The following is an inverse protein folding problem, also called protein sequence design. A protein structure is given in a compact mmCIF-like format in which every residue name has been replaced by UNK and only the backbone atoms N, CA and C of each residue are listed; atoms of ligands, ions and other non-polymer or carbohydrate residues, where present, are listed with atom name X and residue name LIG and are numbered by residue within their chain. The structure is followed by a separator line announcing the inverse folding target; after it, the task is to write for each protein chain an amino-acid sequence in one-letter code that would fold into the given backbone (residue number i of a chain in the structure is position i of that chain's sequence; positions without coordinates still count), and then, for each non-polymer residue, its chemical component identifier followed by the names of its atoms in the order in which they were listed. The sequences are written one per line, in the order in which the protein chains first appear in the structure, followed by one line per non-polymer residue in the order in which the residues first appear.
data_IF_378123030320
#
_entry.id   IF_378123030320
#
_cell.length_a   1.000
_cell.length_b   1.000
_cell.length_c   1.000
_cell.angle_alpha   90.00
_cell.angle_beta   90.00
_cell.angle_gamma   90.00
#
_symmetry.space_group_name_H-M   'P 1'
#
loop_
_entity.id
_entity.type
_entity.pdbx_description
1 polymer ?
#
# COMPACT_ATOMS: atom_id res chain seq x y z
N UNK A 1 -17.94 -20.73 -0.21
CA UNK A 1 -18.63 -19.21 -0.42
C UNK A 1 -17.84 -18.38 0.01
N UNK A 2 -17.94 -17.18 -0.69
CA UNK A 2 -17.10 -15.75 -0.15
C UNK A 2 -17.43 -15.26 0.96
N UNK A 3 -16.99 -14.99 2.08
CA UNK A 3 -17.39 -14.70 3.38
C UNK A 3 -16.89 -13.04 3.32
N UNK A 4 -17.97 -12.40 2.93
CA UNK A 4 -17.64 -10.63 3.65
C UNK A 4 -17.35 -10.20 4.80
N UNK A 5 -15.83 -10.32 5.04
CA UNK A 5 -15.52 -9.85 6.91
C UNK A 5 -16.09 -8.66 7.14
N UNK A 6 -16.72 -8.61 8.38
CA UNK A 6 -17.43 -7.47 8.67
C UNK A 6 -19.41 -7.87 8.21
N UNK A 7 -19.36 -8.80 7.30
CA UNK A 7 -20.77 -9.10 6.95
C UNK A 7 -22.01 -9.49 8.05
N UNK A 8 -21.18 -10.48 8.84
CA UNK A 8 -22.16 -10.48 10.41
C UNK A 8 -22.50 -9.41 10.88
N UNK A 9 -21.44 -8.48 11.12
CA UNK A 9 -21.83 -7.19 12.30
C UNK A 9 -22.27 -6.33 11.29
N UNK A 10 -22.24 -5.99 10.20
CA UNK A 10 -23.00 -5.04 8.94
C UNK A 10 -24.64 -5.62 8.89
N UNK A 11 -24.89 -6.59 8.90
CA UNK A 11 -25.96 -7.15 9.05
C UNK A 11 -27.23 -7.47 10.39
N UNK A 12 -26.49 -7.26 11.72
CA UNK A 12 -27.09 -6.98 12.69
C UNK A 12 -26.80 -4.94 13.20
N UNK A 13 -27.36 -4.71 12.48
CA UNK A 13 -27.41 -3.25 12.78
C UNK A 13 -28.23 -2.85 13.97
N UNK A 14 -28.32 -3.51 15.21
CA UNK A 14 -28.07 -3.05 16.29
C UNK A 14 -27.61 -2.24 17.07
N UNK A 15 -26.71 -1.81 16.47
CA UNK A 15 -25.89 -0.74 16.93
C UNK A 15 -25.81 0.61 16.22
N UNK A 16 -26.72 1.07 15.18
CA UNK A 16 -26.76 2.07 13.93
C UNK A 16 -25.05 2.00 13.40
N UNK A 17 -24.36 1.07 13.14
CA UNK A 17 -23.41 0.87 12.58
C UNK A 17 -23.51 1.65 10.55
N UNK A 18 -24.66 1.14 10.45
CA UNK A 18 -25.10 1.27 8.82
C UNK A 18 -24.87 3.04 8.63
N UNK A 19 -24.78 3.56 9.68
CA UNK A 19 -24.96 4.87 9.84
C UNK A 19 -23.73 5.57 9.49
N UNK A 20 -22.52 4.69 10.34
CA UNK A 20 -21.56 5.05 9.43
C UNK A 20 -20.60 5.46 8.26
N UNK A 21 -19.92 6.84 7.90
CA UNK A 21 -19.66 6.94 6.93
C UNK A 21 -18.94 5.89 6.46
N UNK A 22 -19.18 5.78 5.29
CA UNK A 22 -18.46 4.70 4.46
C UNK A 22 -17.14 4.58 4.77
N UNK A 23 -16.13 5.65 4.67
CA UNK A 23 -14.53 5.36 5.26
C UNK A 23 -14.53 5.26 6.28
N UNK A 24 -15.08 5.15 7.53
CA UNK A 24 -14.94 4.32 8.54
C UNK A 24 -15.45 3.23 8.34
N UNK A 25 -16.18 2.94 7.92
CA UNK A 25 -17.02 1.55 7.79
C UNK A 25 -15.58 0.81 7.03
N UNK A 26 -14.74 1.28 6.22
CA UNK A 26 -13.64 0.37 5.85
C UNK A 26 -12.59 0.34 6.79
N UNK A 27 -12.50 1.57 7.54
CA UNK A 27 -11.42 1.47 8.70
C UNK A 27 -11.86 0.08 9.67
N UNK A 28 -13.43 -0.07 9.83
CA UNK A 28 -13.78 -0.41 11.00
C UNK A 28 -13.75 -2.24 10.38
N UNK A 29 -13.90 -2.14 8.95
CA UNK A 29 -13.69 -3.41 8.61
C UNK A 29 -11.96 -4.03 9.11
N UNK A 30 -11.22 -2.94 8.33
CA UNK A 30 -9.60 -3.32 8.86
C UNK A 30 -9.52 -3.47 10.19
N UNK A 31 -9.74 -2.57 10.84
CA UNK A 31 -10.09 -3.44 12.36
C UNK A 31 -10.21 -5.10 12.85
N UNK A 32 -11.40 -5.40 12.07
CA UNK A 32 -11.85 -6.37 12.71
C UNK A 32 -11.14 -7.44 11.96
N UNK A 33 -10.83 -7.42 10.40
CA UNK A 33 -10.35 -8.63 10.09
C UNK A 33 -8.59 -8.66 10.76
N UNK A 34 -7.99 -7.89 11.54
CA UNK A 34 -6.58 -7.74 11.91
C UNK A 34 -6.81 -7.89 13.30
N UNK A 35 -8.05 -8.05 14.36
CA UNK A 35 -8.25 -8.36 15.62
C UNK A 35 -7.09 -9.35 16.26
N UNK A 36 -6.16 -9.13 17.03
CA UNK A 36 -5.35 -10.04 17.32
C UNK A 36 -5.17 -9.53 18.94
N UNK A 37 -6.11 -8.53 19.97
CA UNK A 37 -5.93 -8.46 21.02
C UNK A 37 -4.49 -7.93 21.58
N UNK A 38 -3.76 -7.74 20.92
CA UNK A 38 -2.04 -7.24 21.00
C UNK A 38 -2.20 -6.09 19.93
N UNK A 39 -1.87 -6.14 18.36
CA UNK A 39 -1.97 -4.59 17.84
C UNK A 39 -3.19 -4.28 17.64
N UNK A 40 -4.36 -4.55 17.51
CA UNK A 40 -5.82 -4.24 17.27
C UNK A 40 -6.42 -4.75 18.28
N UNK A 41 -6.73 -3.97 19.23
CA UNK A 41 -7.95 -4.73 20.81
C UNK A 41 -8.98 -3.71 19.90
N UNK A 42 -9.98 -4.64 21.33
CA UNK A 42 -11.68 -4.05 21.10
C UNK A 42 -11.83 -2.26 21.46
N UNK A 43 -10.86 -1.66 21.78
CA UNK A 43 -11.07 -0.42 22.42
C UNK A 43 -11.05 0.39 21.31
N UNK A 44 -10.08 0.08 20.38
CA UNK A 44 -10.14 0.79 18.57
C UNK A 44 -11.09 0.49 18.02
N UNK A 45 -11.83 -0.61 18.24
CA UNK A 45 -12.96 -1.42 17.22
C UNK A 45 -14.49 -0.31 17.47
N UNK A 46 -14.36 -0.25 19.15
CA UNK A 46 -14.94 0.53 19.86
C UNK A 46 -15.07 2.32 20.01
N UNK A 47 -14.02 2.22 19.75
CA UNK A 47 -13.71 3.86 19.62
C UNK A 47 -14.67 4.09 17.76
N UNK A 48 -14.23 3.47 16.75
CA UNK A 48 -15.17 3.63 15.48
C UNK A 48 -16.82 3.76 15.63
N UNK A 49 -17.17 2.64 16.55
CA UNK A 49 -19.07 2.83 17.51
C UNK A 49 -18.79 4.20 18.09
N UNK A 50 -18.21 4.62 18.83
CA UNK A 50 -18.48 5.87 19.80
C UNK A 50 -18.63 6.81 18.58
N UNK A 51 -17.96 7.17 17.81
CA UNK A 51 -18.12 8.09 17.07
C UNK A 51 -18.92 8.53 16.49
N UNK A 52 -20.01 7.79 16.41
CA UNK A 52 -21.48 7.77 15.83
C UNK A 52 -22.28 9.05 17.03
N UNK A 53 -22.01 8.60 17.98
CA UNK A 53 -22.48 9.85 19.12
C UNK A 53 -21.31 11.01 19.17
N UNK A 54 -20.39 11.21 19.19
CA UNK A 54 -19.15 12.06 19.44
C UNK A 54 -18.88 12.77 18.14
N UNK A 55 -18.99 12.22 17.07
CA UNK A 55 -18.16 12.37 15.97
C UNK A 55 -17.42 13.24 15.81
N UNK A 56 -15.93 12.65 17.41
CA UNK A 56 -14.76 13.14 17.05
C UNK A 56 -14.17 11.71 18.02
N UNK A 57 -13.18 11.68 17.95
CA UNK A 57 -12.07 10.45 18.80
C UNK A 57 -10.79 10.56 18.62
N UNK A 58 -9.96 10.88 19.80
CA UNK A 58 -9.25 10.66 20.55
C UNK A 58 -8.05 9.56 20.54
N UNK A 59 -8.94 8.45 19.88
CA UNK A 59 -8.31 7.41 20.19
C UNK A 59 -7.06 6.92 18.76
N UNK A 60 -6.15 6.67 18.97
CA UNK A 60 -5.21 6.24 17.77
C UNK A 60 -6.03 4.50 17.72
N UNK A 61 -5.87 4.52 16.20
CA UNK A 61 -6.08 2.89 15.95
C UNK A 61 -5.08 2.61 14.82
N UNK A 62 -4.24 1.06 14.93
CA UNK A 62 -4.03 0.66 13.55
C UNK A 62 -4.95 0.52 12.55
N UNK A 63 -4.02 0.40 11.70
CA UNK A 63 -4.44 0.63 10.33
C UNK A 63 -3.20 -0.13 9.35
N UNK A 64 -3.50 -1.07 8.62
CA UNK A 64 -2.60 -2.14 7.73
C UNK A 64 -3.53 -1.64 6.22
N UNK A 65 -3.00 -1.45 5.15
CA UNK A 65 -3.28 -1.21 4.21
C UNK A 65 -3.31 -2.37 3.10
N UNK A 66 -4.01 -2.50 2.02
CA UNK A 66 -3.72 -3.58 1.00
C UNK A 66 -2.90 -4.07 0.34
N UNK A 67 -2.38 -2.24 0.50
CA UNK A 67 -0.94 -2.20 -0.89
C UNK A 67 -0.61 -0.81 -0.38
N UNK A 68 0.91 -0.81 -1.12
CA UNK A 68 1.31 0.27 -0.64
C UNK A 68 1.85 0.81 -2.29
N UNK A 69 1.98 1.94 -2.66
CA UNK A 69 2.32 2.42 -3.30
C UNK A 69 3.37 3.55 -3.00
N UNK A 70 4.89 3.28 -4.32
CA UNK A 70 5.84 4.25 -4.17
C UNK A 70 6.13 4.83 -5.50
N UNK A 71 6.50 5.95 -5.14
CA UNK A 71 7.08 6.73 -6.16
C UNK A 71 8.59 6.40 -5.96
N UNK A 72 9.04 6.95 -7.12
CA UNK A 72 10.88 6.36 -7.00
C UNK A 72 11.96 7.41 -6.28
N UNK A 73 11.39 8.65 -5.62
CA UNK A 73 12.24 9.40 -4.92
C UNK A 73 12.28 9.48 -3.53
N UNK A 74 11.11 8.48 -2.89
CA UNK A 74 10.94 8.03 -1.77
C UNK A 74 11.31 6.43 -1.55
N UNK A 75 10.76 5.84 -2.46
CA UNK A 75 10.39 4.26 -2.46
C UNK A 75 12.04 3.63 -2.69
N UNK A 76 12.58 3.88 -3.78
CA UNK A 76 14.00 3.22 -3.50
C UNK A 76 15.03 3.57 -2.11
N UNK A 77 14.97 4.21 -1.72
CA UNK A 77 15.16 4.50 0.19
C UNK A 77 14.63 3.77 0.46
N UNK A 78 13.24 3.60 0.91
CA UNK A 78 12.67 2.51 1.25
C UNK A 78 13.09 0.78 1.34
N UNK A 79 13.51 0.65 -0.05
CA UNK A 79 13.88 -0.50 -0.35
C UNK A 79 15.15 -0.96 0.18
N UNK A 80 15.89 0.17 0.09
CA UNK A 80 17.17 0.08 0.64
C UNK A 80 17.20 -0.32 2.53
N UNK A 81 16.51 0.32 2.66
CA UNK A 81 16.52 0.08 4.12
C UNK A 81 16.00 -1.27 4.40
N UNK A 82 15.19 -1.83 3.36
CA UNK A 82 14.84 -3.00 4.01
C UNK A 82 16.07 -4.03 3.48
N UNK A 83 16.56 -3.78 2.81
CA UNK A 83 17.94 -4.42 2.55
C UNK A 83 19.06 -4.52 3.46
N UNK A 84 18.99 -3.55 3.82
CA UNK A 84 19.92 -3.22 5.14
C UNK A 84 19.51 -3.74 6.59
N UNK A 85 18.19 -3.76 6.41
CA UNK A 85 17.42 -4.58 7.68
C UNK A 85 17.87 -6.07 7.39
N UNK A 86 18.15 -6.79 5.84
CA UNK A 86 18.19 -8.18 5.88
C UNK A 86 19.64 -8.29 5.92
N UNK A 87 19.95 -7.91 6.24
CA UNK A 87 21.72 -7.58 6.39
C UNK A 87 21.95 -7.91 8.06
N UNK A 88 21.46 -7.03 8.56
CA UNK A 88 21.41 -6.46 9.74
C UNK A 88 20.56 -7.86 10.64
N UNK A 89 20.00 -8.70 10.18
CA UNK A 89 19.38 -10.09 10.29
C UNK A 89 20.53 -11.24 10.22
N UNK A 90 21.26 -11.30 8.84
CA UNK A 90 21.93 -12.12 9.04
C UNK A 90 23.17 -12.33 9.42
N UNK A 91 23.12 -10.89 9.72
CA UNK A 91 25.03 -10.58 10.54
C UNK A 91 24.31 -10.95 12.53
N UNK A 92 22.98 -11.34 12.69
CA UNK A 92 22.90 -12.04 13.80
C UNK A 92 22.46 -13.18 14.03
N UNK A 93 22.78 -14.40 12.93
CA UNK A 93 22.90 -15.31 12.34
C UNK A 93 20.90 -16.08 12.09
N UNK A 94 20.37 -15.09 11.67
CA UNK A 94 18.90 -15.36 11.53
C UNK A 94 18.81 -14.95 9.84
N UNK A 95 17.41 -15.89 9.75
CA UNK A 95 17.42 -15.61 8.57
C UNK A 95 16.33 -14.64 7.58
N UNK A 96 17.52 -14.02 6.78
CA UNK A 96 17.14 -12.33 6.25
C UNK A 96 15.70 -12.53 5.36
N UNK A 97 15.02 -13.51 4.99
CA UNK A 97 14.11 -14.26 3.92
C UNK A 97 12.73 -13.42 5.70
N UNK A 98 13.02 -13.39 6.59
CA UNK A 98 11.96 -12.72 7.50
C UNK A 98 11.30 -11.39 6.84
N UNK A 99 12.75 -10.50 6.43
CA UNK A 99 12.45 -9.27 6.36
C UNK A 99 11.91 -9.26 4.69
N UNK A 100 10.76 -8.80 4.28
CA UNK A 100 9.33 -9.54 3.62
C UNK A 100 8.35 -8.18 3.77
N UNK A 101 7.92 -7.24 2.74
CA UNK A 101 6.96 -6.48 2.66
C UNK A 101 5.54 -7.45 3.24
N UNK A 102 4.95 -7.35 3.94
CA UNK A 102 3.67 -8.00 4.37
C UNK A 102 2.06 -8.12 3.42
N UNK A 103 2.11 -6.56 2.72
CA UNK A 103 1.34 -6.32 2.18
C UNK A 103 2.45 -6.23 0.73
N UNK A 104 1.53 -5.67 -0.57
CA UNK A 104 1.20 -5.94 -1.87
C UNK A 104 2.29 -4.49 -2.29
N UNK A 105 3.20 -4.18 -2.62
CA UNK A 105 4.09 -3.12 -2.49
C UNK A 105 4.34 -2.70 -4.49
N UNK A 106 4.16 -1.28 -5.05
CA UNK A 106 4.33 -0.86 -6.20
C UNK A 106 4.94 0.14 -6.12
N UNK A 107 6.44 0.10 -6.54
CA UNK A 107 6.97 0.82 -7.10
C UNK A 107 7.28 1.22 -8.45
N UNK A 108 6.38 2.75 -8.63
CA UNK A 108 6.86 2.99 -9.97
C UNK A 108 7.88 4.37 -9.90
N UNK A 109 8.34 3.99 -11.16
CA UNK A 109 9.29 4.91 -11.90
C UNK A 109 8.88 6.22 -12.85
N UNK A 110 8.73 7.09 -12.23
CA UNK A 110 8.17 8.67 -13.16
C UNK A 110 8.69 9.94 -12.58
N UNK A 111 9.04 10.14 -11.51
CA UNK A 111 9.33 11.63 -11.07
C UNK A 111 10.73 11.87 -10.71
N UNK A 112 11.64 10.87 -11.23
CA UNK A 112 12.61 11.00 -11.58
C UNK A 112 13.10 11.26 -13.41
N UNK A 113 12.30 10.67 -13.83
CA UNK A 113 12.33 10.82 -15.05
C UNK A 113 12.67 11.66 -15.82
N UNK A 114 13.87 12.37 -16.33
CA UNK A 114 13.96 13.47 -17.45
C UNK A 114 13.40 13.47 -19.14
N UNK A 115 12.89 14.30 -19.43
CA UNK A 115 12.49 15.16 -20.86
C UNK A 115 13.72 15.34 -21.48
N UNK A 116 14.33 14.51 -22.32
CA UNK A 116 15.72 15.50 -22.95
C UNK A 116 15.05 15.28 -24.47
N UNK A 117 14.51 14.69 -25.21
CA UNK A 117 13.82 15.14 -26.43
C UNK A 117 12.40 15.02 -26.62
N UNK A 118 11.94 15.97 -26.86
CA UNK A 118 10.76 16.03 -27.27
C UNK A 118 10.29 16.05 -28.71
N UNK A 119 8.82 16.23 -29.10
CA UNK A 119 8.06 17.26 -30.07
C UNK A 119 8.34 15.81 -31.23
N UNK A 120 8.78 14.47 -31.08
CA UNK A 120 9.26 13.33 -32.61
C UNK A 120 8.42 12.47 -32.09
N UNK A 121 8.45 11.12 -33.25
CA UNK A 121 7.62 10.26 -32.66
C UNK A 121 8.88 9.36 -32.16
N UNK A 122 9.97 9.72 -31.93
CA UNK A 122 11.35 9.26 -31.67
C UNK A 122 11.95 9.36 -30.43
N UNK A 123 11.53 10.53 -30.07
CA UNK A 123 11.52 11.00 -28.45
C UNK A 123 11.31 10.11 -27.19
N UNK A 124 10.03 9.79 -27.69
CA UNK A 124 9.59 8.42 -26.30
C UNK A 124 10.98 7.43 -25.86
N UNK A 125 11.10 7.39 -26.89
CA UNK A 125 12.40 5.64 -27.08
C UNK A 125 13.64 6.07 -27.18
N UNK A 126 13.86 7.30 -27.02
CA UNK A 126 15.16 8.80 -26.59
C UNK A 126 15.20 8.91 -24.98
N UNK A 127 14.03 8.80 -24.78
CA UNK A 127 14.08 9.72 -23.66
C UNK A 127 14.52 8.11 -22.92
N UNK A 128 13.94 6.70 -22.62
CA UNK A 128 13.58 5.51 -22.32
C UNK A 128 15.34 5.45 -22.42
N UNK A 129 15.66 4.99 -23.58
CA UNK A 129 17.29 4.59 -23.77
C UNK A 129 18.18 5.23 -22.54
N UNK A 130 18.14 6.78 -22.59
CA UNK A 130 18.56 7.71 -21.88
C UNK A 130 18.87 7.06 -20.55
N UNK A 131 17.21 7.42 -20.06
CA UNK A 131 17.05 6.68 -18.28
C UNK A 131 17.65 5.85 -18.32
N UNK A 132 17.43 4.45 -18.70
CA UNK A 132 18.36 3.77 -18.75
C UNK A 132 20.27 3.43 -18.42
N UNK A 133 20.46 4.41 -19.17
CA UNK A 133 21.90 4.46 -19.46
C UNK A 133 22.09 5.40 -18.47
N UNK A 134 22.09 6.28 -17.99
CA UNK A 134 22.01 7.43 -16.54
C UNK A 134 21.78 6.48 -15.35
N UNK A 135 20.85 5.71 -14.95
CA UNK A 135 20.41 4.98 -13.89
C UNK A 135 20.12 3.64 -13.99
N UNK A 136 21.39 2.92 -14.71
CA UNK A 136 21.11 1.72 -14.76
C UNK A 136 21.73 0.79 -13.20
N UNK A 137 22.51 1.35 -12.41
CA UNK A 137 22.54 0.66 -11.07
C UNK A 137 21.40 0.57 -10.39
N UNK A 138 20.59 2.24 -10.48
CA UNK A 138 19.29 1.42 -9.73
C UNK A 138 18.36 0.80 -10.03
N UNK A 139 18.76 0.72 -11.71
CA UNK A 139 17.74 -0.50 -12.05
C UNK A 139 18.02 -1.77 -11.79
N UNK A 140 19.47 -1.75 -11.50
CA UNK A 140 20.27 -3.20 -11.41
C UNK A 140 19.47 -3.44 -9.92
N UNK A 141 19.48 -2.73 -8.95
CA UNK A 141 19.28 -3.07 -7.61
C UNK A 141 17.62 -3.06 -7.34
N UNK A 142 16.45 -2.52 -8.19
CA UNK A 142 15.06 -2.72 -8.15
C UNK A 142 15.21 -4.03 -8.73
N UNK A 143 15.53 -4.53 -9.92
CA UNK A 143 15.57 -5.57 -10.44
C UNK A 143 16.09 -6.82 -9.36
N UNK A 144 17.10 -6.49 -8.60
CA UNK A 144 17.25 -7.42 -7.31
C UNK A 144 16.16 -7.41 -6.46
N UNK A 145 15.98 -6.42 -6.20
CA UNK A 145 14.55 -6.23 -4.90
C UNK A 145 13.43 -6.81 -5.17
N UNK A 146 13.33 -6.82 -6.74
CA UNK A 146 11.71 -7.59 -7.04
C UNK A 146 12.17 -9.51 -7.27
N UNK A 147 13.34 -9.93 -7.00
CA UNK A 147 13.93 -11.39 -6.99
C UNK A 147 13.83 -11.61 -5.53
N UNK A 148 14.12 -10.61 -4.72
CA UNK A 148 14.22 -10.66 -3.28
C UNK A 148 13.34 -11.00 -2.04
N UNK A 149 12.15 -10.02 -2.49
CA UNK A 149 10.84 -9.79 -2.15
C UNK A 149 10.01 -10.26 -2.57
N UNK A 150 8.85 -11.12 -2.30
CA UNK A 150 8.08 -11.58 -2.41
C UNK A 150 6.71 -10.92 -2.53
N UNK A 151 6.29 -9.42 -1.96
CA UNK A 151 5.69 -9.27 -2.32
C UNK A 151 5.85 -7.30 -3.02
N UNK A 152 6.92 -7.74 -3.54
CA UNK A 152 7.02 -5.87 -4.48
C UNK A 152 7.32 -6.11 -5.88
N UNK A 153 6.91 -5.46 -6.30
CA UNK A 153 6.81 -4.99 -8.22
C UNK A 153 7.54 -3.77 -8.27
N UNK A 154 8.12 -3.62 -9.53
CA UNK A 154 8.45 -2.30 -9.90
C UNK A 154 7.60 -2.26 -11.38
N UNK A 155 6.98 -0.89 -11.80
CA UNK A 155 7.02 -0.75 -12.74
C UNK A 155 7.55 0.07 -13.19
N UNK A 156 8.21 0.07 -14.57
CA UNK A 156 9.20 0.86 -15.14
C UNK A 156 9.15 1.99 -15.87
N UNK A 157 10.38 3.06 -15.85
CA UNK A 157 10.33 4.35 -17.11
C UNK A 157 9.19 3.95 -17.72
N UNK A 158 8.64 5.37 -18.40
CA UNK A 158 7.83 5.49 -19.58
C UNK A 158 6.13 4.84 -19.42
N UNK A 159 6.12 3.93 -18.01
CA UNK A 159 4.33 3.82 -18.34
C UNK A 159 3.44 4.30 -18.07
N UNK A 160 3.92 5.79 -17.58
CA UNK A 160 3.02 6.80 -17.23
C UNK A 160 3.19 7.52 -15.40
N UNK A 161 2.32 7.97 -15.20
CA UNK A 161 2.50 8.70 -13.82
C UNK A 161 2.32 7.99 -12.42
N UNK A 162 2.58 7.79 -11.79
CA UNK A 162 2.40 7.19 -10.48
C UNK A 162 1.14 7.94 -10.16
N UNK A 163 0.60 8.65 -9.59
CA UNK A 163 -0.50 9.27 -9.32
C UNK A 163 -1.94 9.54 -10.04
N UNK A 164 -1.72 9.18 -11.43
CA UNK A 164 -2.32 9.30 -12.19
C UNK A 164 -3.08 7.71 -13.08
N UNK A 165 -2.54 7.15 -14.04
CA UNK A 165 -2.72 6.00 -14.83
C UNK A 165 -2.31 4.67 -13.93
N UNK A 166 -0.69 4.88 -13.07
CA UNK A 166 -0.36 3.94 -12.61
C UNK A 166 -1.52 3.79 -10.94
N UNK A 167 -2.02 4.69 -10.60
CA UNK A 167 -2.93 4.54 -9.57
C UNK A 167 -4.14 3.96 -9.91
N UNK A 168 -4.40 4.74 -10.97
CA UNK A 168 -5.99 4.15 -11.47
C UNK A 168 -5.83 2.52 -12.28
N UNK A 169 -4.64 2.21 -12.60
CA UNK A 169 -4.73 0.86 -13.14
C UNK A 169 -3.77 -0.05 -12.51
N UNK A 170 -3.55 0.37 -11.47
CA UNK A 170 -3.30 -1.04 -9.91
C UNK A 170 -4.24 -0.96 -8.84
N UNK A 171 -5.16 -0.27 -8.91
CA UNK A 171 -6.44 -0.08 -8.52
C UNK A 171 -7.15 -1.62 -8.17
N UNK A 172 -7.60 -1.95 -7.27
CA UNK A 172 -8.42 -3.29 -7.71
C UNK A 172 -9.67 -3.19 -6.89
N UNK A 173 -10.53 -1.86 -6.00
CA UNK A 173 -11.34 -2.09 -5.65
C UNK A 173 -11.92 -2.41 -4.43
N UNK A 174 -11.90 -3.84 -4.59
CA UNK A 174 -11.84 -5.15 -3.74
C UNK A 174 -10.49 -6.25 -3.86
N UNK A 175 -10.17 -6.98 -2.84
CA UNK A 175 -9.05 -7.57 -2.81
C UNK A 175 -9.88 -8.82 -1.98
N UNK A 176 -9.29 -10.36 -2.65
CA UNK A 176 -9.37 -11.21 -1.94
C UNK A 176 -8.35 -12.11 -1.29
N UNK A 177 -8.61 -12.34 -0.12
CA UNK A 177 -7.31 -13.68 0.45
C UNK A 177 -7.92 -14.84 0.88
N UNK A 178 -7.48 -16.20 1.07
CA UNK A 178 -7.77 -17.20 1.63
C UNK A 178 -7.12 -17.76 3.41
N UNK A 179 -8.02 -17.67 3.72
CA UNK A 179 -7.96 -18.15 5.47
C UNK A 179 -8.21 -19.69 5.12
N UNK A 180 -7.76 -20.55 5.39
CA UNK A 180 -8.14 -22.15 5.64
C UNK A 180 -8.80 -22.89 4.33
N UNK A 181 -9.88 -22.87 4.62
CA UNK A 181 -11.04 -22.82 3.32
C UNK A 181 -12.28 -22.03 2.93
N UNK A 182 -12.03 -20.67 3.51
CA UNK A 182 -12.60 -19.46 3.34
C UNK A 182 -12.04 -18.32 2.34
N UNK A 183 -13.01 -17.87 1.69
CA UNK A 183 -12.13 -16.92 0.49
C UNK A 183 -13.17 -15.76 1.78
N UNK A 184 -12.10 -14.46 1.56
CA UNK A 184 -12.13 -13.28 2.50
C UNK A 184 -12.13 -12.54 1.04
N UNK A 185 -13.27 -11.56 0.96
CA UNK A 185 -13.46 -10.05 0.22
C UNK A 185 -13.25 -9.30 1.13
N UNK A 186 -11.98 -8.14 0.87
CA UNK A 186 -12.04 -7.09 1.76
C UNK A 186 -11.93 -5.89 0.61
N UNK A 187 -11.97 -4.19 1.15
CA UNK A 187 -11.67 -3.32 0.34
C UNK A 187 -10.26 -3.13 0.02
N UNK A 188 -10.06 -2.70 -1.33
CA UNK A 188 -8.92 -2.12 -1.71
C UNK A 188 -8.72 -0.79 -0.68
N UNK A 189 -7.43 -0.60 0.09
CA UNK A 189 -7.01 0.34 0.85
C UNK A 189 -5.80 0.80 0.75
N UNK A 190 -5.08 1.89 0.53
CA UNK A 190 -3.92 2.45 -0.37
C UNK A 190 -3.22 3.13 0.86
N UNK A 191 -1.88 3.34 1.30
CA UNK A 191 -0.45 4.17 1.42
C UNK A 191 0.30 4.71 0.19
N UNK A 192 0.40 5.58 0.41
CA UNK A 192 1.27 5.94 -0.83
C UNK A 192 2.24 7.40 -0.22
N UNK A 193 3.37 7.21 -1.10
CA UNK A 193 4.70 8.13 -0.64
C UNK A 193 4.29 9.38 -1.58
N UNK A 194 3.46 9.83 -2.84
CA UNK A 194 3.05 10.59 -3.48
C UNK A 194 1.72 11.63 -2.62
N UNK A 195 2.27 12.79 -2.83
CA UNK A 195 1.29 13.33 -2.19
C UNK A 195 -0.31 13.28 -2.61
N UNK A 196 -0.09 12.85 -3.88
CA UNK A 196 -1.55 12.58 -4.74
C UNK A 196 -2.11 11.11 -4.69
N UNK A 197 -1.47 10.31 -3.87
CA UNK A 197 -2.29 9.11 -3.06
C UNK A 197 -3.65 9.05 -2.82
N UNK A 198 -4.26 10.50 -2.40
CA UNK A 198 -5.80 10.43 -1.90
C UNK A 198 -6.09 10.69 -3.29
N UNK A 199 -5.96 10.75 -4.39
CA UNK A 199 -6.70 10.80 -5.65
C UNK A 199 -7.42 9.95 -6.06
N UNK A 200 -6.72 8.50 -5.41
CA UNK A 200 -7.63 6.90 -5.45
C UNK A 200 -9.09 7.18 -4.89
N UNK A 201 -9.09 8.39 -4.28
CA UNK A 201 -10.70 7.90 -3.62
C UNK A 201 -11.86 8.29 -4.45
N UNK A 202 -11.48 9.00 -5.78
CA UNK A 202 -12.57 8.91 -6.74
C UNK A 202 -12.56 7.03 -7.41
N UNK A 203 -11.79 6.38 -6.88
CA UNK A 203 -12.11 5.30 -7.46
C UNK A 203 -13.06 4.12 -6.07
N UNK A 204 -13.26 5.10 -5.38
CA UNK A 204 -14.26 4.47 -4.08
C UNK A 204 -13.06 3.73 -3.15
N UNK A 205 -11.77 3.37 -3.45
CA UNK A 205 -10.65 3.38 -2.62
C UNK A 205 -10.03 4.31 -1.27
N UNK A 206 -9.89 3.70 0.04
CA UNK A 206 -9.88 4.72 0.87
C UNK A 206 -7.43 4.61 0.69
N UNK A 207 -7.35 5.71 0.34
CA UNK A 207 -6.00 6.39 0.35
C UNK A 207 -5.75 7.07 0.87
N UNK A 208 -4.29 6.99 1.56
CA UNK A 208 -3.31 8.05 2.25
C UNK A 208 -2.02 8.77 1.56
N UNK A 209 -1.36 9.84 1.27
CA UNK A 209 -0.64 10.49 1.55
C UNK A 209 0.52 10.22 2.84
N UNK A 210 1.63 9.40 2.81
CA UNK A 210 2.31 9.55 3.80
C UNK A 210 3.92 9.25 3.35
N UNK A 211 4.47 9.79 4.50
CA UNK A 211 6.53 9.76 4.28
C UNK A 211 6.65 8.36 3.90
N UNK A 212 8.19 8.33 4.00
CA UNK A 212 8.73 7.20 3.04
C UNK A 212 8.51 6.11 4.56
N UNK A 213 9.33 6.88 5.94
CA UNK A 213 8.94 6.30 7.07
C UNK A 213 7.77 4.92 7.34
N UNK A 214 6.83 5.96 7.60
CA UNK A 214 5.27 5.88 7.43
C UNK A 214 4.89 4.68 7.00
N UNK A 215 5.58 4.85 5.75
CA UNK A 215 5.41 3.55 4.21
C UNK A 215 5.90 2.41 4.56
N UNK A 216 7.28 2.59 5.24
CA UNK A 216 7.78 1.21 6.04
C UNK A 216 7.27 1.02 7.21
N UNK A 217 6.74 1.67 7.67
CA UNK A 217 5.86 1.03 9.06
C UNK A 217 4.75 0.04 8.38
N UNK A 218 3.90 0.89 7.68
CA UNK A 218 2.81 0.18 7.10
C UNK A 218 3.26 -0.96 6.40
N UNK A 219 4.15 -1.51 5.52
CA UNK A 219 4.46 -2.56 5.33
C UNK A 219 5.10 -3.95 5.94
N UNK A 220 5.57 -3.63 7.00
CA UNK A 220 6.42 -4.30 7.89
C UNK A 220 5.45 -4.54 9.60
#
# INVERSE_FOLDING_TARGET
GVRLVGSEMCIRDRDGISKLPKSLKVLLENLLRYEDDLTVDKKQILAIKEWLKTKKSNTEIAYRPARTLLQDYTGIPAIADLAAMRDAVKLKNKDPKKINPLSTVDLVIDHSVMVDEYASDKSFNQNVKKEFSRNGERYAFLKWGQKAFDNFRVVPPGTGICHQVNLEYLAKVVWSSKSGNDLYAYPDTLVGTDSHTTMVNGLSVLGWGVGGIEAEAAML
#
